data_IF_361055456758
#
_entry.id   IF_361055456758
#
_cell.length_a   1.000
_cell.length_b   1.000
_cell.length_c   1.000
_cell.angle_alpha   90.00
_cell.angle_beta   90.00
_cell.angle_gamma   90.00
#
_symmetry.space_group_name_H-M   'P 1'
#
loop_
_entity.id
_entity.type
_entity.pdbx_description
1 polymer ?
#
# COMPACT_ATOMS: atom_id res chain seq x y z
N UNK A 1 -42.98 22.36 -34.35
CA UNK A 1 -42.68 21.59 -33.25
C UNK A 1 -41.00 21.47 -33.53
N UNK A 2 -40.65 22.02 -32.14
CA UNK A 2 -38.97 22.23 -32.30
C UNK A 2 -38.00 21.09 -32.20
N UNK A 3 -37.11 20.57 -32.90
CA UNK A 3 -36.20 19.51 -32.44
C UNK A 3 -35.29 19.70 -31.31
N UNK A 4 -35.27 21.16 -30.55
CA UNK A 4 -33.99 21.42 -30.00
C UNK A 4 -34.26 20.78 -28.02
N UNK A 5 -35.39 20.15 -28.15
CA UNK A 5 -35.85 20.01 -26.40
C UNK A 5 -35.37 18.75 -26.56
N UNK A 6 -34.66 17.94 -27.32
CA UNK A 6 -34.54 16.04 -27.05
C UNK A 6 -32.77 16.21 -27.02
N UNK A 7 -32.22 16.83 -27.19
CA UNK A 7 -30.49 17.19 -27.03
C UNK A 7 -30.44 17.57 -25.61
N UNK A 8 -31.32 18.02 -24.82
CA UNK A 8 -30.98 18.39 -23.38
C UNK A 8 -31.68 17.69 -22.10
N UNK A 9 -31.91 16.20 -22.79
CA UNK A 9 -32.81 15.30 -22.19
C UNK A 9 -31.73 14.42 -22.01
N UNK A 10 -30.41 13.83 -22.79
CA UNK A 10 -29.47 13.49 -23.44
C UNK A 10 -28.37 13.48 -22.44
N UNK A 11 -28.26 14.86 -22.12
CA UNK A 11 -27.45 15.18 -20.99
C UNK A 11 -27.57 15.25 -19.96
N UNK A 12 -28.28 15.63 -19.80
CA UNK A 12 -29.03 15.25 -18.10
C UNK A 12 -29.13 14.19 -17.24
N UNK A 13 -29.74 12.91 -17.96
CA UNK A 13 -29.44 11.15 -17.46
C UNK A 13 -27.80 10.96 -17.42
N UNK A 14 -27.05 11.54 -17.89
CA UNK A 14 -25.71 10.69 -17.97
C UNK A 14 -24.89 11.17 -16.69
N UNK A 15 -25.30 12.32 -16.12
CA UNK A 15 -25.31 12.46 -14.81
C UNK A 15 -25.93 11.83 -13.45
N UNK A 16 -26.57 11.02 -13.93
CA UNK A 16 -27.70 10.66 -12.43
C UNK A 16 -26.82 8.79 -12.56
N UNK A 17 -25.85 7.92 -13.21
CA UNK A 17 -25.39 7.07 -13.39
C UNK A 17 -23.93 6.61 -12.53
N UNK A 18 -23.61 7.44 -12.48
CA UNK A 18 -22.24 7.75 -11.87
C UNK A 18 -22.26 7.97 -9.95
N UNK A 19 -22.90 7.06 -9.82
CA UNK A 19 -22.87 6.20 -8.20
C UNK A 19 -21.25 6.07 -8.28
N UNK A 20 -20.76 7.32 -7.34
CA UNK A 20 -19.09 6.69 -7.09
C UNK A 20 -19.03 5.48 -6.40
N UNK A 21 -19.01 4.58 -6.96
CA UNK A 21 -18.42 3.06 -6.77
C UNK A 21 -17.31 2.97 -6.24
N UNK A 22 -17.20 2.84 -4.67
CA UNK A 22 -16.00 2.72 -4.04
C UNK A 22 -15.00 1.48 -4.42
N UNK A 23 -15.11 1.23 -5.64
CA UNK A 23 -13.98 0.00 -5.92
C UNK A 23 -12.94 0.76 -6.65
N UNK A 24 -11.74 0.24 -6.90
CA UNK A 24 -10.47 0.66 -7.63
C UNK A 24 -10.71 -0.19 -8.81
N UNK A 25 -10.43 0.37 -9.84
CA UNK A 25 -11.01 0.04 -11.74
C UNK A 25 -9.86 -0.69 -11.52
N UNK A 26 -10.10 -2.50 -12.46
CA UNK A 26 -8.92 -2.94 -12.70
C UNK A 26 -8.36 -2.38 -13.80
N UNK A 27 -6.61 -2.32 -14.65
CA UNK A 27 -6.69 -2.03 -15.43
C UNK A 27 -6.07 -3.13 -16.63
N UNK A 28 -6.14 -2.81 -17.85
CA UNK A 28 -5.09 -3.43 -19.07
C UNK A 28 -3.90 -4.23 -18.69
N UNK A 29 -3.34 -5.35 -18.91
CA UNK A 29 -1.96 -5.76 -18.98
C UNK A 29 -1.05 -4.39 -19.00
N UNK A 30 -0.75 -4.07 -19.91
CA UNK A 30 0.17 -3.39 -20.43
C UNK A 30 0.33 -1.62 -19.66
N UNK A 31 -0.66 -1.67 -19.33
CA UNK A 31 -0.80 -0.53 -17.77
C UNK A 31 -0.41 -0.91 -16.31
N UNK A 32 0.06 -2.22 -16.44
CA UNK A 32 0.80 -2.29 -14.88
C UNK A 32 2.18 -2.41 -15.19
N UNK A 33 2.33 -1.43 -14.15
CA UNK A 33 3.66 -0.23 -13.85
C UNK A 33 4.61 -1.23 -12.79
N UNK A 34 5.89 -1.24 -12.61
CA UNK A 34 6.62 -2.14 -12.21
C UNK A 34 7.92 -1.29 -11.36
N UNK A 35 8.17 -1.58 -9.98
CA UNK A 35 9.62 -1.13 -9.47
C UNK A 35 10.91 -2.05 -9.89
N UNK A 36 11.24 -2.88 -11.03
CA UNK A 36 12.06 -3.86 -10.89
C UNK A 36 12.39 -4.59 -9.92
N UNK A 37 13.56 -4.87 -9.96
CA UNK A 37 13.66 -6.03 -8.53
C UNK A 37 15.43 -5.24 -7.57
N UNK A 38 15.71 -4.59 -7.52
CA UNK A 38 16.62 -3.74 -6.72
C UNK A 38 16.26 -2.10 -7.07
N UNK A 39 16.89 -1.71 -5.41
CA UNK A 39 16.32 -0.28 -5.12
C UNK A 39 17.17 0.52 -6.44
N UNK A 40 18.00 0.73 -6.75
CA UNK A 40 18.95 1.17 -7.75
C UNK A 40 17.66 1.20 -9.40
N UNK A 41 17.12 0.14 -9.36
CA UNK A 41 16.09 -0.20 -10.49
C UNK A 41 15.32 0.82 -10.20
N UNK A 42 14.95 0.19 -8.78
CA UNK A 42 13.21 1.18 -8.48
C UNK A 42 13.52 2.99 -8.38
N UNK A 43 14.42 3.46 -7.79
CA UNK A 43 14.99 4.36 -7.90
C UNK A 43 14.81 5.36 -9.84
N UNK A 44 15.71 4.38 -10.24
CA UNK A 44 15.67 4.72 -11.88
C UNK A 44 14.28 5.01 -12.57
N UNK A 45 13.59 4.11 -11.97
CA UNK A 45 12.20 3.81 -12.30
C UNK A 45 11.33 4.86 -12.34
N UNK A 46 11.42 5.68 -10.81
CA UNK A 46 10.77 6.68 -10.40
C UNK A 46 10.07 6.41 -9.07
N UNK A 47 9.91 5.14 -8.82
CA UNK A 47 9.72 4.37 -7.86
C UNK A 47 9.54 5.04 -6.56
N UNK A 48 8.72 5.10 -5.01
CA UNK A 48 9.53 5.95 -4.25
C UNK A 48 9.36 4.76 -3.31
N UNK A 49 10.19 4.88 -2.30
CA UNK A 49 10.08 3.92 -1.18
C UNK A 49 9.09 4.26 0.02
N UNK A 50 8.36 3.51 0.62
CA UNK A 50 7.24 3.52 1.38
C UNK A 50 7.93 2.34 2.73
N UNK A 51 8.11 3.15 4.23
CA UNK A 51 7.93 2.72 5.03
C UNK A 51 7.76 1.49 5.73
N UNK A 52 6.42 2.08 6.02
CA UNK A 52 5.59 1.25 6.45
C UNK A 52 5.39 0.06 6.35
N UNK A 53 5.27 0.03 4.49
CA UNK A 53 5.22 -0.82 3.91
C UNK A 53 6.33 -1.53 3.74
N UNK A 54 7.01 -1.34 3.71
CA UNK A 54 8.78 -1.68 3.20
C UNK A 54 9.00 -2.27 1.81
N UNK A 55 8.23 -1.18 1.09
CA UNK A 55 8.26 -1.40 0.02
C UNK A 55 8.98 -0.30 -1.18
N UNK A 56 9.03 -0.45 -2.27
CA UNK A 56 8.87 0.57 -3.68
C UNK A 56 7.90 0.29 -3.99
N UNK A 57 6.62 1.29 -4.36
CA UNK A 57 5.85 1.67 -5.30
C UNK A 57 6.17 2.23 -6.27
N UNK A 58 5.49 1.93 -7.61
CA UNK A 58 5.31 3.08 -8.90
C UNK A 58 4.30 4.64 -8.22
N UNK A 59 4.67 5.59 -8.46
CA UNK A 59 3.92 6.63 -8.46
C UNK A 59 2.33 6.49 -7.91
N UNK A 60 1.28 5.88 -9.03
CA UNK A 60 -0.01 5.92 -8.83
C UNK A 60 -0.13 5.38 -7.61
N UNK A 61 0.43 4.27 -7.04
CA UNK A 61 0.34 3.28 -6.10
C UNK A 61 0.82 3.91 -4.75
N UNK A 62 1.46 4.67 -4.95
CA UNK A 62 2.43 5.26 -3.57
C UNK A 62 1.66 6.75 -2.78
N UNK A 63 0.92 6.67 -1.77
CA UNK A 63 0.68 6.97 -0.85
C UNK A 63 1.56 8.25 0.09
N UNK A 64 1.83 9.07 -0.50
CA UNK A 64 2.96 9.98 -0.11
C UNK A 64 2.57 10.64 1.22
N UNK A 65 0.74 11.24 0.90
CA UNK A 65 0.36 12.56 2.05
C UNK A 65 0.58 10.80 3.11
N UNK A 66 -0.08 9.49 3.26
CA UNK A 66 -0.26 8.72 4.53
C UNK A 66 0.93 8.85 5.01
N UNK A 67 1.94 8.07 3.84
CA UNK A 67 3.45 7.95 4.55
C UNK A 67 4.16 8.95 5.18
N UNK A 68 3.82 10.45 5.13
CA UNK A 68 4.20 11.40 5.41
C UNK A 68 3.59 11.76 7.07
N UNK A 69 2.20 11.15 7.03
CA UNK A 69 1.93 11.53 8.40
C UNK A 69 2.31 10.56 9.29
N UNK A 70 2.01 9.07 8.71
CA UNK A 70 2.57 7.82 9.40
C UNK A 70 4.01 8.49 9.91
N UNK A 71 5.05 9.06 8.90
CA UNK A 71 6.32 8.99 9.38
C UNK A 71 6.67 10.31 10.41
N UNK A 72 5.61 10.98 10.50
CA UNK A 72 5.43 12.27 11.33
C UNK A 72 5.08 11.84 12.95
N UNK A 73 3.99 10.74 13.06
CA UNK A 73 3.57 10.75 14.13
C UNK A 73 4.56 9.43 14.80
N UNK A 74 5.03 8.50 13.59
CA UNK A 74 5.26 7.12 14.32
C UNK A 74 6.93 6.63 13.75
N UNK A 75 7.32 7.69 13.18
CA UNK A 75 8.68 7.42 13.14
C UNK A 75 9.89 6.87 13.56
N UNK A 76 9.84 8.01 14.60
CA UNK A 76 10.43 7.62 16.47
C UNK A 76 9.71 7.12 16.63
N UNK A 77 9.23 6.01 16.53
CA UNK A 77 8.64 4.53 17.59
C UNK A 77 8.87 3.11 17.25
N UNK A 78 9.99 3.35 15.84
CA UNK A 78 10.47 2.62 15.07
C UNK A 78 11.90 2.16 15.50
N UNK A 79 12.10 1.07 16.25
CA UNK A 79 14.04 0.75 16.02
C UNK A 79 14.31 -0.48 15.18
N UNK A 80 15.43 0.10 14.29
CA UNK A 80 15.73 -0.28 13.56
C UNK A 80 17.09 -0.96 13.65
N UNK A 81 17.23 -2.52 12.77
CA UNK A 81 18.58 -3.26 13.27
C UNK A 81 18.69 -3.82 11.77
N UNK A 82 20.31 -4.09 11.72
CA UNK A 82 20.60 -5.00 10.80
C UNK A 82 20.52 -6.28 10.72
N UNK A 83 20.50 -7.51 10.03
CA UNK A 83 20.22 -8.60 10.52
C UNK A 83 21.01 -8.68 11.36
N UNK A 84 22.76 -8.40 11.82
CA UNK A 84 23.74 -9.14 12.41
C UNK A 84 23.27 -7.99 13.54
N UNK A 85 22.16 -7.60 13.76
CA UNK A 85 21.70 -6.55 15.23
C UNK A 85 22.06 -5.65 15.42
N UNK A 86 23.14 -4.93 14.57
CA UNK A 86 23.44 -3.42 14.67
C UNK A 86 22.10 -1.88 14.21
N UNK A 87 22.54 -1.56 15.44
CA UNK A 87 21.41 -0.83 15.10
C UNK A 87 21.56 0.63 13.86
N UNK A 88 20.32 1.01 13.31
CA UNK A 88 20.33 1.54 12.08
C UNK A 88 19.68 2.92 12.79
N UNK A 89 20.37 4.22 11.91
CA UNK A 89 19.58 5.23 12.28
C UNK A 89 17.62 5.21 11.16
N UNK A 90 16.89 5.41 11.39
CA UNK A 90 15.51 5.76 10.30
C UNK A 90 15.82 6.60 9.13
N UNK A 91 16.55 7.59 9.10
CA UNK A 91 17.19 8.03 7.83
C UNK A 91 17.66 7.35 7.34
N UNK A 92 18.66 6.59 7.48
CA UNK A 92 19.26 5.72 6.38
C UNK A 92 18.51 4.63 6.05
N UNK A 93 17.29 3.69 6.92
CA UNK A 93 16.82 3.24 6.57
C UNK A 93 15.47 3.87 5.32
N UNK A 94 14.87 5.02 5.07
CA UNK A 94 14.54 5.66 4.59
C UNK A 94 15.48 6.20 3.17
N UNK A 95 16.57 5.75 3.04
CA UNK A 95 17.63 6.27 1.82
C UNK A 95 16.80 4.81 0.80
N UNK A 96 15.68 3.69 1.67
CA UNK A 96 15.77 2.78 0.30
C UNK A 96 16.66 1.67 0.22
N UNK A 97 17.68 1.65 0.90
CA UNK A 97 18.95 1.08 0.48
C UNK A 97 19.17 -0.65 0.88
N UNK A 98 18.01 -0.73 2.20
CA UNK A 98 18.36 -2.11 2.68
C UNK A 98 17.34 -3.01 2.57
N UNK A 99 17.99 -4.35 1.46
CA UNK A 99 16.96 -5.06 1.32
C UNK A 99 16.26 -6.28 3.05
N UNK A 100 17.09 -6.33 3.62
CA UNK A 100 16.22 -7.11 5.08
C UNK A 100 16.47 -5.71 6.32
N UNK A 101 16.06 -5.87 6.82
CA UNK A 101 16.35 -5.15 8.59
C UNK A 101 15.11 -5.76 9.79
N UNK A 102 15.68 -5.54 10.77
CA UNK A 102 14.84 -6.20 11.72
C UNK A 102 14.43 -5.15 12.72
N UNK A 103 13.17 -4.55 12.28
CA UNK A 103 12.53 -3.70 13.26
C UNK A 103 12.34 -4.39 14.68
N UNK A 104 12.79 -3.87 15.53
CA UNK A 104 13.10 -4.48 16.85
C UNK A 104 11.33 -4.20 17.66
N UNK A 105 11.13 -4.68 18.21
CA UNK A 105 9.30 -4.94 18.78
C UNK A 105 8.76 -5.16 17.53
N UNK A 106 7.12 -5.67 18.14
CA UNK A 106 6.03 -5.89 17.76
C UNK A 106 5.21 -4.92 17.08
N UNK A 107 6.03 -3.45 17.37
CA UNK A 107 5.53 -2.59 17.09
C UNK A 107 5.34 -1.78 15.24
N UNK A 108 6.64 -2.10 15.02
CA UNK A 108 6.86 -2.28 13.64
C UNK A 108 5.11 -2.80 13.06
N UNK A 109 5.25 -4.14 12.84
CA UNK A 109 3.98 -4.81 12.70
C UNK A 109 2.54 -4.32 13.53
N UNK A 110 2.49 -4.06 13.86
CA UNK A 110 1.40 -3.26 14.38
C UNK A 110 1.22 -1.74 13.41
N UNK A 111 2.12 -0.90 13.52
CA UNK A 111 1.81 -0.26 12.16
C UNK A 111 1.55 -0.31 11.06
N UNK A 112 2.59 -1.62 10.51
CA UNK A 112 2.41 -2.17 9.29
C UNK A 112 1.03 -2.75 8.96
N UNK A 113 0.70 -3.62 9.87
CA UNK A 113 -0.86 -3.81 9.38
C UNK A 113 -1.83 -2.77 9.85
N UNK A 114 -2.10 -2.02 10.67
CA UNK A 114 -2.69 -0.59 10.62
C UNK A 114 -2.53 0.55 9.49
N UNK A 115 -0.99 0.47 8.78
CA UNK A 115 -0.83 1.79 7.77
C UNK A 115 -1.44 0.93 6.76
N UNK A 116 -1.51 -0.58 5.86
CA UNK A 116 -1.90 -1.31 4.59
C UNK A 116 -3.32 -1.09 4.99
N UNK A 117 -4.18 -0.91 5.90
CA UNK A 117 -5.58 -0.75 6.02
C UNK A 117 -6.22 0.71 5.61
N UNK A 118 -5.38 1.62 6.23
CA UNK A 118 -5.45 2.77 6.15
C UNK A 118 -5.00 3.21 3.92
N UNK A 119 -4.06 2.50 3.75
CA UNK A 119 -3.69 2.59 2.49
C UNK A 119 -4.77 2.01 1.37
N UNK A 120 -5.36 0.83 1.94
CA UNK A 120 -6.67 0.14 0.99
C UNK A 120 -7.71 1.13 1.26
N UNK A 121 -7.96 1.30 2.16
CA UNK A 121 -9.29 2.31 2.29
C UNK A 121 -9.06 4.19 0.93
N UNK A 122 -8.09 4.73 1.45
CA UNK A 122 -7.46 5.84 0.04
C UNK A 122 -7.64 5.66 -0.96
N UNK A 123 -7.04 4.26 -1.22
CA UNK A 123 -6.88 3.94 -2.73
C UNK A 123 -8.17 3.90 -3.27
N UNK A 124 -8.93 3.15 -2.53
CA UNK A 124 -10.08 3.01 -3.14
C UNK A 124 -10.85 4.45 -3.01
N UNK A 125 -10.99 5.29 -2.30
CA UNK A 125 -11.50 6.91 -1.97
C UNK A 125 -10.93 7.56 -3.06
N UNK A 126 -9.70 6.95 -3.40
CA UNK A 126 -8.88 8.61 -4.46
C UNK A 126 -8.82 7.98 -6.11
N UNK A 127 -9.92 6.40 -5.85
CA UNK A 127 -9.57 5.47 -7.11
C UNK A 127 -8.11 5.47 -8.08
N UNK A 128 -7.34 5.12 -6.85
CA UNK A 128 -5.93 4.54 -7.47
C UNK A 128 -6.30 2.89 -7.62
N UNK A 129 -5.11 2.76 -8.45
CA UNK A 129 -5.26 1.28 -8.66
C UNK A 129 -4.49 0.40 -7.36
N UNK A 130 -4.90 -0.78 -7.30
CA UNK A 130 -4.78 -1.12 -6.42
C UNK A 130 -2.87 -2.16 -6.85
N UNK A 131 -2.36 -2.06 -5.76
CA UNK A 131 -1.41 -3.02 -5.74
C UNK A 131 -1.25 -4.95 -5.27
N UNK A 132 -0.49 -5.40 -5.60
CA UNK A 132 -0.65 -6.66 -5.30
C UNK A 132 -0.74 -6.84 -3.90
N UNK A 133 -0.22 -6.33 -2.80
CA UNK A 133 -0.39 -6.20 -0.93
C UNK A 133 -1.90 -6.11 -0.65
N UNK A 134 -1.80 -4.97 -1.22
CA UNK A 134 -3.19 -4.43 -0.97
C UNK A 134 -4.73 -5.39 -1.35
N UNK A 135 -4.40 -5.76 -2.69
CA UNK A 135 -5.46 -7.41 -3.26
C UNK A 135 -5.69 -8.36 -2.73
N UNK A 136 -4.48 -8.89 -2.10
CA UNK A 136 -4.71 -10.31 -1.40
C UNK A 136 -5.71 -10.40 0.19
N UNK A 137 -6.17 -11.20 -0.25
CA UNK A 137 -6.81 -11.49 0.59
C UNK A 137 -5.96 -12.21 2.25
N UNK A 138 -5.60 -13.15 1.92
CA UNK A 138 -4.14 -13.88 3.23
C UNK A 138 -3.36 -12.54 3.82
N UNK A 139 -3.32 -11.83 2.84
CA UNK A 139 -2.46 -10.43 3.67
C UNK A 139 -3.61 -9.56 4.41
N UNK A 140 -4.57 -8.78 4.41
CA UNK A 140 -5.23 -8.43 4.78
C UNK A 140 -6.21 -9.27 6.21
N UNK A 141 -6.32 -10.36 6.21
CA UNK A 141 -6.62 -11.40 6.83
C UNK A 141 -5.42 -11.79 8.00
N UNK A 142 -4.49 -11.74 7.51
CA UNK A 142 -3.22 -11.58 8.34
C UNK A 142 -3.11 -10.48 9.51
N UNK A 143 -3.09 -9.23 8.79
CA UNK A 143 -3.27 -7.89 9.81
C UNK A 143 -4.26 -7.73 10.52
N UNK A 144 -5.33 -8.32 9.75
CA UNK A 144 -6.34 -7.99 10.48
C UNK A 144 -6.34 -8.81 11.91
N UNK A 145 -5.78 -9.89 12.13
CA UNK A 145 -5.83 -11.31 12.82
C UNK A 145 -4.50 -10.53 13.99
N UNK A 146 -3.45 -10.29 13.43
CA UNK A 146 -2.31 -9.45 14.16
C UNK A 146 -2.86 -8.28 14.82
N UNK A 147 -3.92 -7.75 14.42
CA UNK A 147 -4.37 -6.65 15.28
C UNK A 147 -5.72 -7.29 16.20
N UNK A 148 -6.32 -7.95 16.44
CA UNK A 148 -7.09 -8.74 17.08
C UNK A 148 -6.35 -9.87 17.98
N UNK A 149 -5.49 -10.25 18.00
CA UNK A 149 -4.34 -10.90 18.82
C UNK A 149 -3.53 -9.70 20.16
N UNK A 150 -3.06 -8.92 19.31
CA UNK A 150 -2.68 -7.64 20.16
C UNK A 150 -3.56 -7.05 21.70
N UNK A 151 -4.68 -7.54 20.96
CA UNK A 151 -5.52 -7.01 22.46
C UNK A 151 -5.63 -8.22 23.11
N UNK A 152 -5.53 -9.28 22.69
CA UNK A 152 -5.38 -10.47 23.60
C UNK A 152 -4.30 -10.82 24.19
N UNK A 153 -3.46 -10.69 23.69
CA UNK A 153 -1.77 -11.08 24.25
C UNK A 153 -0.87 -10.35 24.73
N UNK A 154 -1.33 -8.68 24.23
CA UNK A 154 -0.47 -7.79 24.06
C UNK A 154 0.66 -7.91 23.08
N UNK A 155 1.57 -6.35 22.65
CA UNK A 155 2.19 -6.57 22.07
C UNK A 155 3.37 -7.41 22.40
N UNK A 156 4.24 -8.16 21.22
CA UNK A 156 5.28 -8.69 21.99
C UNK A 156 6.64 -8.15 21.42
N UNK A 157 6.96 -7.93 22.53
CA UNK A 157 7.88 -6.49 22.28
C UNK A 157 9.41 -7.14 22.06
N UNK A 158 9.64 -8.63 22.15
CA UNK A 158 10.98 -9.30 21.65
C UNK A 158 10.39 -9.53 20.39
N UNK A 159 9.47 -9.82 20.06
CA UNK A 159 9.67 -10.51 18.18
C UNK A 159 10.81 -9.96 17.68
N UNK A 160 11.21 -10.11 16.80
CA UNK A 160 12.43 -9.60 16.07
C UNK A 160 11.62 -10.27 14.18
N UNK A 161 10.78 -9.13 13.61
CA UNK A 161 10.15 -9.63 12.48
C UNK A 161 11.39 -9.03 11.77
N UNK A 162 11.01 -9.67 10.56
CA UNK A 162 12.16 -9.45 9.26
C UNK A 162 11.01 -8.25 8.22
N UNK A 163 11.62 -6.95 8.21
CA UNK A 163 11.11 -6.00 7.03
C UNK A 163 11.77 -6.75 6.04
N UNK A 164 11.27 -7.31 4.89
CA UNK A 164 12.23 -7.22 3.50
C UNK A 164 11.54 -7.03 2.55
N UNK A 165 12.36 -6.13 1.75
CA UNK A 165 11.84 -5.29 0.54
C UNK A 165 11.24 -5.97 -0.66
N UNK A 166 10.04 -5.04 -0.56
CA UNK A 166 9.33 -5.74 -2.04
C UNK A 166 9.62 -4.63 -2.73
N UNK A 167 9.75 -4.90 -3.87
CA UNK A 167 9.75 -4.01 -5.43
C UNK A 167 8.11 -4.60 -6.13
N UNK A 168 7.02 -3.58 -5.35
CA UNK A 168 6.07 -3.06 -5.67
C UNK A 168 5.55 -3.40 -7.33
N UNK A 169 4.41 -3.56 -7.46
CA UNK A 169 3.52 -3.33 -9.50
C UNK A 169 2.36 -2.24 -8.52
N UNK A 170 2.12 -1.46 -9.69
CA UNK A 170 0.78 -0.81 -9.80
C UNK A 170 -0.06 -1.11 -10.65
N UNK A 171 -1.50 -1.38 -10.46
CA UNK A 171 -2.54 -1.83 -11.04
C UNK A 171 -2.40 -3.43 -11.23
N UNK A 172 -3.10 -3.53 -11.53
CA UNK A 172 -4.09 -5.42 -11.89
C UNK A 172 -5.38 -5.78 -12.40
N UNK A 173 -5.67 -6.57 -13.25
CA UNK A 173 -6.34 -7.12 -14.32
C UNK A 173 -7.11 -7.43 -13.42
N UNK A 174 -8.63 -7.55 -13.60
CA UNK A 174 -9.55 -8.22 -13.28
C UNK A 174 -9.24 -9.54 -12.35
N UNK A 175 -8.63 -10.44 -13.37
CA UNK A 175 -8.64 -11.98 -13.30
C UNK A 175 -7.18 -11.89 -12.01
N UNK A 176 -6.39 -10.98 -12.32
CA UNK A 176 -5.37 -11.11 -10.66
C UNK A 176 -6.58 -10.06 -9.08
N UNK A 177 -6.99 -9.57 -9.79
CA UNK A 177 -7.79 -8.74 -8.57
C UNK A 177 -9.20 -10.12 -7.72
N UNK A 178 -8.89 -10.63 -8.68
CA UNK A 178 -10.69 -12.06 -8.02
C UNK A 178 -9.57 -13.44 -7.47
N UNK A 179 -8.48 -13.17 -8.53
CA UNK A 179 -7.84 -14.48 -7.94
C UNK A 179 -7.08 -14.25 -6.70
N UNK A 180 -6.22 -12.89 -6.25
CA UNK A 180 -5.82 -12.71 -5.03
C UNK A 180 -6.50 -12.35 -4.01
N UNK A 181 -8.25 -12.14 -4.23
CA UNK A 181 -9.15 -11.49 -3.28
C UNK A 181 -10.09 -13.06 -2.77
N UNK A 182 -9.78 -13.91 -3.72
CA UNK A 182 -10.26 -15.18 -3.31
C UNK A 182 -9.39 -16.34 -2.71
N UNK A 183 -7.98 -15.78 -2.87
CA UNK A 183 -7.13 -16.80 -1.90
C UNK A 183 -6.89 -16.30 -0.51
#
# INVERSE_FOLDING_TARGET
MRPQLLLSYALVLNQLLASAFYVSPPVPQEDVITCGSTPSEAKQLGCAFDLFSFAYYPPPCYNKNLHNEFLAIHGSEIEWRTMDYTPIATADVLEGNHIDLRPISGQFHDLHCTYEWLRLIRALAEERPLDRKLARYVHSHHCSMNLLQRDKTGRNETATQTASMLFGRCGLTADQMHAYGAE
#
